data_IF_772094449088
#
_entry.id   IF_772094449088
#
_cell.length_a   1.000
_cell.length_b   1.000
_cell.length_c   1.000
_cell.angle_alpha   90.00
_cell.angle_beta   90.00
_cell.angle_gamma   90.00
#
_symmetry.space_group_name_H-M   'P 1'
#
loop_
_entity.id
_entity.type
_entity.pdbx_description
1 polymer ?
#
# COMPACT_ATOMS: atom_id res chain seq x y z
N UNK A 1 -7.63 -16.98 -7.66
CA UNK A 1 -8.25 -15.89 -6.61
C UNK A 1 -8.30 -14.64 -7.38
N UNK A 2 -9.42 -13.53 -6.69
CA UNK A 2 -9.75 -12.29 -7.67
C UNK A 2 -9.21 -11.16 -6.84
N UNK A 3 -8.50 -10.41 -7.43
CA UNK A 3 -7.94 -9.26 -6.67
C UNK A 3 -8.89 -8.12 -5.73
N UNK A 4 -8.39 -7.96 -4.71
CA UNK A 4 -9.61 -7.24 -3.80
C UNK A 4 -8.69 -5.93 -3.48
N UNK A 5 -9.77 -4.79 -3.64
CA UNK A 5 -9.63 -3.59 -3.64
C UNK A 5 -10.19 -2.55 -3.08
N UNK A 6 -11.10 -3.17 -2.01
CA UNK A 6 -11.47 -2.92 -0.94
C UNK A 6 -10.87 -3.24 0.14
N UNK A 7 -11.27 -2.78 1.44
CA UNK A 7 -10.95 -3.25 3.18
C UNK A 7 -11.08 -4.05 3.48
N UNK A 8 -10.19 -5.16 3.11
CA UNK A 8 -10.09 -6.55 3.98
C UNK A 8 -9.18 -7.22 4.66
N UNK A 9 -8.59 -5.94 5.52
CA UNK A 9 -8.26 -5.78 7.06
C UNK A 9 -9.10 -5.63 8.21
N UNK A 10 -8.52 -6.79 8.86
CA UNK A 10 -9.24 -6.86 10.34
C UNK A 10 -8.25 -6.05 11.12
N UNK A 11 -7.99 -4.73 12.27
CA UNK A 11 -7.71 -4.16 12.67
C UNK A 11 -6.76 -3.47 11.72
N UNK A 12 -7.11 -2.36 10.81
CA UNK A 12 -6.70 -1.93 9.77
C UNK A 12 -5.55 -0.50 10.68
N UNK A 13 -6.17 -0.11 11.87
CA UNK A 13 -5.42 1.26 12.05
C UNK A 13 -4.28 0.58 12.64
N UNK A 14 -4.61 -0.09 13.36
CA UNK A 14 -2.81 -1.04 14.01
C UNK A 14 -2.23 -1.48 12.69
N UNK A 15 -2.28 -2.17 11.97
CA UNK A 15 -1.53 -2.30 10.48
C UNK A 15 -1.20 -1.11 9.75
N UNK A 16 -1.67 0.35 9.57
CA UNK A 16 -1.17 1.24 9.23
C UNK A 16 -0.21 2.26 10.48
N UNK A 17 -0.48 1.79 11.70
CA UNK A 17 0.52 2.29 12.76
C UNK A 17 1.93 1.22 12.68
N UNK A 18 1.78 0.18 12.31
CA UNK A 18 2.89 -0.18 12.22
C UNK A 18 3.88 -0.13 11.10
N UNK A 19 3.35 0.36 10.23
CA UNK A 19 3.81 1.02 8.82
C UNK A 19 4.71 1.88 8.86
N UNK A 20 3.88 2.78 9.42
CA UNK A 20 4.15 4.20 9.58
C UNK A 20 5.13 4.01 10.96
N UNK A 21 5.00 2.95 11.86
CA UNK A 21 6.22 2.79 12.53
C UNK A 21 7.83 2.65 11.95
N UNK A 22 7.44 1.33 10.86
CA UNK A 22 8.38 0.71 10.40
C UNK A 22 9.56 1.92 9.76
N UNK A 23 8.47 3.05 8.94
CA UNK A 23 9.29 4.25 8.27
C UNK A 23 10.17 5.53 9.13
N UNK A 24 10.21 5.21 10.78
CA UNK A 24 10.62 6.05 11.69
C UNK A 24 11.89 6.12 11.44
N UNK A 25 12.58 7.31 11.37
CA UNK A 25 14.17 7.47 11.43
C UNK A 25 14.69 6.54 9.76
N UNK A 26 14.25 6.46 8.66
CA UNK A 26 14.55 6.39 8.10
C UNK A 26 14.69 7.33 6.11
N UNK A 27 15.68 7.97 6.07
CA UNK A 27 15.56 8.34 4.46
C UNK A 27 14.19 8.47 3.69
N UNK A 28 14.81 8.97 2.86
CA UNK A 28 13.66 8.95 1.90
C UNK A 28 14.21 7.43 1.14
N UNK A 29 15.44 7.46 0.56
CA UNK A 29 15.85 6.17 -0.16
C UNK A 29 15.68 4.79 0.97
N UNK A 30 15.81 5.14 2.28
CA UNK A 30 15.46 3.36 3.05
C UNK A 30 14.08 3.29 2.93
N UNK A 31 13.28 4.22 2.80
CA UNK A 31 11.91 4.24 3.30
C UNK A 31 11.27 3.14 1.86
N UNK A 32 11.94 4.21 0.39
CA UNK A 32 11.33 3.45 -0.67
C UNK A 32 12.23 1.98 -0.73
N UNK A 33 13.19 1.91 -0.42
CA UNK A 33 14.11 -0.04 -0.54
C UNK A 33 13.38 -0.53 0.78
N UNK A 34 12.58 -0.69 1.89
CA UNK A 34 11.59 -1.17 2.39
C UNK A 34 10.06 -1.28 1.74
N UNK A 35 9.73 -0.17 1.46
CA UNK A 35 8.43 -0.44 0.64
C UNK A 35 8.69 -1.63 -1.04
N UNK A 36 10.00 -1.60 -1.53
CA UNK A 36 10.45 -2.79 -2.29
C UNK A 36 10.34 -3.98 -1.92
N UNK A 37 10.93 -4.36 -0.67
CA UNK A 37 11.09 -5.51 -0.24
C UNK A 37 9.79 -6.32 0.16
N UNK A 38 9.01 -5.14 1.00
CA UNK A 38 7.97 -5.59 1.11
C UNK A 38 6.68 -5.85 -0.09
N UNK A 39 6.82 -4.99 -1.01
CA UNK A 39 5.65 -5.80 -2.24
C UNK A 39 6.47 -6.94 -2.09
N UNK A 40 8.04 -7.32 -2.76
CA UNK A 40 8.32 -8.38 -3.21
C UNK A 40 8.21 -9.33 -2.21
N UNK A 41 8.18 -9.19 -1.20
CA UNK A 41 7.23 -10.46 -0.04
C UNK A 41 5.97 -10.69 0.04
N UNK A 42 4.90 -9.95 -0.14
CA UNK A 42 3.74 -9.67 -0.89
C UNK A 42 3.30 -10.69 -2.21
N UNK A 43 3.96 -9.83 -2.98
CA UNK A 43 3.86 -11.04 -4.51
C UNK A 43 4.28 -12.38 -4.26
N UNK A 44 5.30 -12.60 -3.62
CA UNK A 44 5.21 -13.79 -3.09
C UNK A 44 4.47 -14.72 -2.44
N UNK A 45 4.24 -14.06 -2.09
CA UNK A 45 3.10 -14.79 -0.79
C UNK A 45 1.42 -14.72 -1.60
N UNK A 46 1.64 -13.73 -2.32
CA UNK A 46 0.06 -14.19 -3.25
C UNK A 46 0.58 -15.25 -4.24
N UNK A 47 1.46 -15.24 -4.85
CA UNK A 47 1.82 -16.23 -6.00
C UNK A 47 1.16 -16.92 -7.08
N UNK A 48 -0.08 -15.70 -7.23
CA UNK A 48 -0.97 -16.26 -8.69
C UNK A 48 -0.64 -14.98 -9.35
N UNK A 49 -0.57 -14.96 -10.63
CA UNK A 49 0.00 -14.69 -11.47
C UNK A 49 -0.94 -13.45 -11.64
N UNK A 50 -2.16 -14.06 -12.62
CA UNK A 50 -3.50 -12.95 -12.94
C UNK A 50 -3.63 -12.20 -11.78
N UNK A 51 -3.99 -12.37 -10.54
CA UNK A 51 -4.03 -11.27 -9.57
C UNK A 51 -3.01 -10.17 -9.31
N UNK A 52 -1.71 -10.60 -9.29
CA UNK A 52 -0.47 -10.04 -9.55
C UNK A 52 -0.83 -8.78 -10.63
N UNK A 53 -0.95 -9.15 -12.28
CA UNK A 53 -1.20 -8.70 -13.80
C UNK A 53 -2.14 -7.44 -13.06
N UNK A 54 -3.52 -7.70 -12.60
CA UNK A 54 -4.51 -7.09 -12.15
C UNK A 54 -3.89 -5.91 -11.47
N UNK A 55 -3.11 -5.90 -10.37
CA UNK A 55 -2.64 -5.18 -9.58
C UNK A 55 -2.01 -4.21 -10.29
N UNK A 56 -1.11 -4.37 -10.90
CA UNK A 56 -0.35 -3.70 -11.96
C UNK A 56 -0.73 -2.75 -12.67
N UNK A 57 -1.58 -3.30 -13.75
CA UNK A 57 -2.77 -2.29 -14.08
C UNK A 57 -3.15 -1.58 -13.26
N UNK A 58 -4.04 -1.74 -12.69
CA UNK A 58 -5.03 -1.18 -11.57
C UNK A 58 -3.18 0.37 -11.28
N UNK A 59 -2.31 -0.15 -10.54
CA UNK A 59 -1.45 0.76 -9.90
C UNK A 59 -0.56 1.75 -11.12
N UNK A 60 -0.76 1.45 -12.71
CA UNK A 60 -0.25 2.20 -13.32
C UNK A 60 -1.40 2.83 -13.74
N UNK A 61 -2.69 2.53 -13.88
CA UNK A 61 -3.65 3.42 -13.79
C UNK A 61 -3.88 4.28 -12.53
N UNK A 62 -3.81 4.67 -11.49
CA UNK A 62 -4.20 5.21 -10.04
C UNK A 62 -2.89 6.15 -10.21
N UNK A 63 -1.48 5.76 -10.35
CA UNK A 63 -0.29 6.74 -10.49
C UNK A 63 -0.58 7.99 -11.47
N UNK A 64 -1.65 8.07 -12.12
CA UNK A 64 -2.17 8.83 -13.63
C UNK A 64 -2.59 10.48 -12.00
N UNK A 65 -2.23 11.30 -11.44
CA UNK A 65 -2.60 12.39 -11.12
C UNK A 65 -3.23 12.45 -9.89
N UNK A 66 -4.41 11.26 -10.19
CA UNK A 66 -5.91 12.02 -9.72
C UNK A 66 -6.10 11.14 -8.40
N UNK A 67 -5.63 9.51 -8.34
CA UNK A 67 -5.74 9.04 -7.11
C UNK A 67 -5.44 9.90 -5.69
N UNK A 68 -4.02 10.63 -6.00
CA UNK A 68 -3.31 11.17 -4.83
C UNK A 68 -3.59 11.88 -3.92
N UNK A 69 -4.36 13.20 -4.54
CA UNK A 69 -4.76 13.75 -4.25
C UNK A 69 -6.61 13.75 -3.45
N UNK A 70 -6.87 12.65 -3.34
CA UNK A 70 -8.12 12.14 -1.97
C UNK A 70 -7.89 11.53 -0.89
N UNK A 71 -6.77 11.56 -0.83
CA UNK A 71 -6.24 10.81 0.72
C UNK A 71 -5.73 12.21 1.64
N UNK A 72 -7.25 12.91 1.79
CA UNK A 72 -7.29 14.04 2.30
C UNK A 72 -7.09 13.58 3.71
N UNK A 73 -6.41 14.14 4.32
CA UNK A 73 -6.60 13.62 6.50
C UNK A 73 -7.85 14.27 7.36
N UNK A 74 -8.05 12.82 7.40
CA UNK A 74 -9.49 12.96 8.54
C UNK A 74 -9.03 14.06 9.70
N UNK A 75 -8.92 15.33 9.05
CA UNK A 75 -8.60 16.76 10.14
C UNK A 75 -10.14 16.72 11.42
N UNK A 76 -9.84 15.99 12.59
CA UNK A 76 -10.71 15.85 13.53
C UNK A 76 -10.40 17.47 14.26
N UNK A 77 -11.65 18.20 13.98
CA UNK A 77 -11.99 19.56 15.04
C UNK A 77 -13.60 19.53 15.12
N UNK A 78 -13.44 19.50 16.52
CA UNK A 78 -14.69 19.47 17.33
C UNK A 78 -16.07 20.21 16.84
#
# INVERSE_FOLDING_TARGET
MSLITHLNLKDHDALYERLIAAHEGLSEAESAALNARLVLILMNHIGERDVLEAAFDLATRAGSKEGLAQARPISNTH
#
